data_IF_774147982039
#
_entry.id   IF_774147982039
#
_cell.length_a   1.000
_cell.length_b   1.000
_cell.length_c   1.000
_cell.angle_alpha   90.00
_cell.angle_beta   90.00
_cell.angle_gamma   90.00
#
_symmetry.space_group_name_H-M   'P 1'
#
loop_
_entity.id
_entity.type
_entity.pdbx_description
1 polymer ?
#
# COMPACT_ATOMS: atom_id res chain seq x y z
N UNK A 1 -6.94 -9.79 3.50
CA UNK A 1 -7.41 -8.73 3.76
C UNK A 1 -7.75 -7.88 2.28
N UNK A 2 -8.38 -7.26 2.17
CA UNK A 2 -8.49 -5.94 0.47
C UNK A 2 -8.93 -4.95 0.86
N UNK A 3 -8.19 -3.60 0.50
CA UNK A 3 -8.86 -2.62 0.64
C UNK A 3 -8.74 -1.64 -1.11
N UNK A 4 -9.91 -1.18 -1.20
CA UNK A 4 -10.12 -0.48 -2.11
C UNK A 4 -10.65 1.31 -1.91
N UNK A 5 -9.33 1.84 -2.60
CA UNK A 5 -9.67 3.26 -1.41
C UNK A 5 -10.11 3.96 -3.52
N UNK A 6 -11.07 4.66 -3.48
CA UNK A 6 -11.22 5.52 -4.50
C UNK A 6 -11.36 7.13 -4.11
N UNK A 7 -10.54 7.85 -5.16
CA UNK A 7 -10.00 9.57 -4.42
C UNK A 7 -11.56 10.08 -4.48
N UNK A 8 -11.75 11.06 -4.67
CA UNK A 8 -13.46 12.15 -5.06
C UNK A 8 -14.40 11.36 -4.96
N UNK A 9 -14.64 10.31 -3.39
CA UNK A 9 -15.54 10.20 -3.06
C UNK A 9 -16.43 9.61 -3.96
N UNK A 10 -18.11 9.21 -3.25
CA UNK A 10 -19.10 8.77 -4.19
C UNK A 10 -20.26 9.53 -3.74
N UNK A 11 -21.11 9.28 -4.81
CA UNK A 11 -22.56 9.92 -4.76
C UNK A 11 -23.35 9.43 -3.91
N UNK A 12 -23.86 10.68 -2.87
CA UNK A 12 -24.24 10.08 -1.58
C UNK A 12 -25.67 9.17 -1.41
N UNK A 13 -26.39 9.79 -2.68
CA UNK A 13 -27.45 9.27 -2.41
C UNK A 13 -27.98 8.25 -3.53
N UNK A 14 -27.30 7.41 -4.00
CA UNK A 14 -26.78 6.90 -4.95
C UNK A 14 -25.84 5.28 -4.55
N UNK A 15 -25.08 5.93 -3.50
CA UNK A 15 -24.23 4.34 -2.99
C UNK A 15 -24.69 3.74 -1.78
N UNK A 16 -25.18 4.68 -0.78
CA UNK A 16 -25.76 3.92 0.10
C UNK A 16 -27.15 2.72 0.48
N UNK A 17 -26.94 1.65 1.16
CA UNK A 17 -28.09 0.76 1.24
C UNK A 17 -29.26 1.26 1.61
N UNK A 18 -30.32 0.69 1.35
CA UNK A 18 -31.25 0.90 2.17
C UNK A 18 -32.15 -0.20 2.75
N UNK A 19 -33.28 0.05 4.07
CA UNK A 19 -33.82 -1.41 4.67
C UNK A 19 -32.09 -2.21 5.18
N UNK A 20 -32.77 -3.58 6.08
CA UNK A 20 -31.86 -4.30 7.11
C UNK A 20 -31.76 -5.40 6.38
N UNK A 21 -30.77 -6.49 7.14
CA UNK A 21 -30.46 -7.92 6.74
C UNK A 21 -30.99 -8.42 5.00
N UNK A 22 -31.99 -9.04 5.30
CA UNK A 22 -32.90 -9.92 3.90
C UNK A 22 -33.41 -8.61 3.13
N UNK A 23 -33.99 -7.80 3.68
CA UNK A 23 -34.47 -6.70 2.87
C UNK A 23 -33.70 -5.66 2.88
N UNK A 24 -32.20 -5.48 2.56
CA UNK A 24 -31.51 -4.84 2.13
C UNK A 24 -31.16 -4.65 0.77
N UNK A 25 -31.56 -3.33 0.30
CA UNK A 25 -31.43 -2.80 -0.88
C UNK A 25 -30.51 -2.06 -1.37
N UNK A 26 -29.39 -2.50 -2.43
CA UNK A 26 -28.37 -1.74 -2.68
C UNK A 26 -28.27 -0.55 -3.58
N UNK A 27 -27.39 0.35 -3.29
CA UNK A 27 -28.11 1.73 -3.89
C UNK A 27 -27.85 1.57 -5.26
N UNK A 28 -27.63 2.17 -6.22
CA UNK A 28 -27.95 1.91 -7.75
C UNK A 28 -26.25 2.14 -8.11
N UNK A 29 -25.52 2.13 -7.42
CA UNK A 29 -23.88 2.33 -8.21
C UNK A 29 -23.41 1.20 -7.43
N UNK A 30 -24.01 0.17 -6.78
CA UNK A 30 -23.65 -0.94 -5.83
C UNK A 30 -24.68 -2.27 -6.51
N UNK A 31 -25.50 -2.10 -7.95
CA UNK A 31 -26.57 -2.71 -8.25
C UNK A 31 -25.76 -4.05 -8.74
N UNK A 32 -24.38 -3.81 -9.31
CA UNK A 32 -23.54 -5.34 -9.71
C UNK A 32 -22.78 -6.04 -9.26
N UNK A 33 -22.97 -5.55 -7.60
CA UNK A 33 -22.78 -6.59 -6.28
C UNK A 33 -23.78 -6.86 -5.81
N UNK A 34 -25.09 -7.03 -6.34
CA UNK A 34 -26.51 -8.10 -6.07
C UNK A 34 -26.24 -9.35 -5.75
N UNK A 35 -25.59 -9.80 -6.40
CA UNK A 35 -25.18 -11.66 -5.65
C UNK A 35 -24.32 -11.47 -4.47
N UNK A 36 -23.72 -10.47 -3.93
CA UNK A 36 -22.96 -10.52 -2.69
C UNK A 36 -23.58 -9.72 -1.46
N UNK A 37 -24.68 -9.46 -1.73
CA UNK A 37 -25.65 -8.43 -1.32
C UNK A 37 -25.48 -8.84 0.52
N UNK A 38 -26.19 -10.33 0.61
CA UNK A 38 -25.84 -10.93 2.08
C UNK A 38 -24.41 -11.01 2.87
N UNK A 39 -23.67 -10.80 1.72
CA UNK A 39 -22.19 -10.55 2.97
C UNK A 39 -21.74 -9.37 2.79
N UNK A 40 -22.40 -8.14 2.66
CA UNK A 40 -22.36 -6.86 2.86
C UNK A 40 -22.50 -5.87 4.06
N UNK A 41 -21.71 -5.64 4.58
CA UNK A 41 -21.63 -4.27 5.48
C UNK A 41 -21.63 -2.84 5.15
N UNK A 42 -22.76 -2.05 5.60
CA UNK A 42 -22.40 -0.76 5.75
C UNK A 42 -22.29 -0.17 6.66
N UNK A 43 -21.17 0.56 7.50
CA UNK A 43 -20.75 1.23 8.01
C UNK A 43 -21.08 2.76 8.19
N UNK A 44 -21.76 3.64 8.82
CA UNK A 44 -21.83 4.47 8.30
C UNK A 44 -21.51 5.71 9.58
N UNK A 45 -21.29 7.09 9.61
CA UNK A 45 -20.89 7.41 11.13
C UNK A 45 -19.31 7.66 11.85
N UNK A 46 -18.49 6.89 10.96
CA UNK A 46 -17.10 6.67 11.11
C UNK A 46 -16.54 7.86 10.30
N UNK A 47 -15.16 8.66 10.99
CA UNK A 47 -14.61 9.52 10.41
C UNK A 47 -13.27 9.90 10.93
N UNK A 48 -12.44 10.03 10.33
CA UNK A 48 -10.89 10.03 10.70
C UNK A 48 -10.57 11.59 11.16
N UNK A 49 -10.58 11.88 12.56
CA UNK A 49 -10.33 13.21 13.13
C UNK A 49 -8.96 13.72 12.45
N UNK A 50 -7.79 13.00 11.92
CA UNK A 50 -6.80 13.70 11.47
C UNK A 50 -6.83 14.05 9.92
N UNK A 51 -7.75 13.51 9.07
CA UNK A 51 -7.91 14.06 8.12
C UNK A 51 -8.69 15.22 7.97
N UNK A 52 -9.69 15.69 8.81
CA UNK A 52 -9.98 17.14 9.12
C UNK A 52 -9.18 18.04 9.27
N UNK A 53 -7.99 18.14 9.19
CA UNK A 53 -6.48 18.66 9.90
C UNK A 53 -5.90 19.00 8.28
N UNK A 54 -5.27 20.44 8.38
CA UNK A 54 -4.64 21.06 6.93
C UNK A 54 -4.90 20.58 5.99
N UNK A 55 -4.29 20.26 4.80
CA UNK A 55 -4.53 20.28 3.42
C UNK A 55 -5.22 19.00 3.24
N UNK A 56 -6.71 19.20 2.80
CA UNK A 56 -7.71 18.30 2.23
C UNK A 56 -6.86 17.64 0.78
N UNK A 57 -5.94 18.03 0.25
CA UNK A 57 -5.36 17.34 -1.06
C UNK A 57 -4.20 16.38 -0.42
N UNK A 58 -4.23 16.79 0.90
CA UNK A 58 -2.67 15.72 1.50
C UNK A 58 -3.16 15.01 2.12
N UNK A 59 -3.73 15.75 2.91
CA UNK A 59 -3.96 14.62 4.55
C UNK A 59 -5.31 13.63 4.54
N UNK A 60 -6.10 14.06 3.86
CA UNK A 60 -7.54 12.83 3.23
C UNK A 60 -6.59 11.51 2.78
N UNK A 61 -5.63 11.07 2.29
CA UNK A 61 -5.29 10.01 1.82
C UNK A 61 -3.91 9.54 2.49
N UNK A 62 -3.17 10.48 2.50
CA UNK A 62 -2.10 9.70 3.63
C UNK A 62 -1.88 9.53 4.75
N UNK A 63 -3.37 9.35 5.79
CA UNK A 63 -3.85 9.20 7.41
C UNK A 63 -5.17 7.91 6.55
N UNK A 64 -5.37 7.81 6.01
CA UNK A 64 -6.57 7.11 5.40
C UNK A 64 -6.62 6.16 6.69
N UNK A 65 -5.70 5.35 6.61
CA UNK A 65 -5.36 3.72 7.11
C UNK A 65 -4.72 3.82 8.64
N UNK A 66 -3.97 4.82 9.00
CA UNK A 66 -3.48 5.12 10.18
C UNK A 66 -4.12 6.01 11.12
N UNK A 67 -5.20 6.67 10.79
CA UNK A 67 -5.76 7.70 11.92
C UNK A 67 -4.87 8.84 12.06
N UNK A 68 -3.54 8.85 12.08
CA UNK A 68 -2.25 9.53 12.70
C UNK A 68 -1.90 10.99 12.02
N UNK A 69 -1.74 11.79 12.91
CA UNK A 69 -1.53 13.25 12.09
C UNK A 69 -0.63 13.52 11.39
N UNK A 70 -0.56 14.03 10.00
CA UNK A 70 0.50 14.23 9.03
C UNK A 70 1.29 15.17 9.47
N UNK A 71 2.81 15.31 9.22
CA UNK A 71 3.83 16.07 9.05
C UNK A 71 3.59 17.37 8.33
N UNK A 72 4.06 18.28 8.39
CA UNK A 72 4.14 19.89 7.39
C UNK A 72 5.28 19.78 7.30
N UNK A 73 6.10 20.85 6.22
CA UNK A 73 7.31 21.63 6.56
C UNK A 73 8.06 20.33 5.34
N UNK A 74 7.67 20.03 4.64
CA UNK A 74 7.97 18.87 3.91
C UNK A 74 8.76 17.55 4.73
N UNK A 75 8.65 17.57 5.65
CA UNK A 75 8.49 16.33 6.25
C UNK A 75 7.79 15.11 6.11
N UNK A 76 7.99 13.90 5.81
CA UNK A 76 7.20 12.70 5.80
C UNK A 76 7.29 11.83 6.70
N UNK A 77 5.96 12.60 7.34
CA UNK A 77 5.51 11.41 8.78
C UNK A 77 3.59 11.27 8.84
N UNK A 78 3.77 10.04 8.88
CA UNK A 78 2.27 9.48 8.99
C UNK A 78 1.80 8.81 10.61
N UNK A 79 1.42 7.43 9.98
CA UNK A 79 1.25 6.16 11.39
C UNK A 79 1.66 4.96 10.38
N UNK A 80 2.35 3.95 10.67
CA UNK A 80 1.60 2.60 10.48
C UNK A 80 0.52 2.38 10.15
N UNK A 81 0.08 1.81 8.90
CA UNK A 81 -1.33 1.69 8.62
C UNK A 81 -1.96 0.39 9.12
N UNK A 82 -2.99 0.02 8.64
CA UNK A 82 -3.76 -1.01 9.96
C UNK A 82 -3.37 -1.72 8.88
N UNK A 83 -3.09 -2.08 7.30
CA UNK A 83 -2.96 -3.14 6.39
C UNK A 83 -1.62 -3.73 6.50
N UNK A 84 -0.48 -2.83 7.26
CA UNK A 84 0.62 -3.07 7.18
C UNK A 84 1.21 -3.51 8.64
N UNK A 85 0.03 -3.42 9.69
CA UNK A 85 0.01 -4.21 10.83
C UNK A 85 -0.27 -5.76 10.71
N UNK A 86 -1.61 -5.90 10.10
CA UNK A 86 -1.61 -7.05 9.97
C UNK A 86 -0.70 -7.83 8.71
N UNK A 87 -0.03 -7.03 7.60
CA UNK A 87 1.12 -7.40 7.02
C UNK A 87 2.29 -8.23 7.87
N UNK A 88 2.31 -7.26 8.94
CA UNK A 88 3.56 -7.40 9.76
C UNK A 88 2.99 -8.34 11.11
N UNK A 89 2.00 -8.60 11.08
CA UNK A 89 1.55 -10.02 11.62
C UNK A 89 1.52 -10.94 11.44
N UNK A 90 1.08 -10.81 9.99
CA UNK A 90 0.72 -12.52 9.30
C UNK A 90 1.29 -13.08 7.98
N UNK A 91 2.30 -11.66 7.45
CA UNK A 91 2.76 -11.62 6.37
C UNK A 91 3.71 -12.54 6.23
N UNK A 92 4.60 -13.40 6.64
CA UNK A 92 5.21 -14.54 6.90
C UNK A 92 4.10 -16.09 6.55
N UNK A 93 3.09 -15.80 6.42
CA UNK A 93 1.99 -16.92 5.64
C UNK A 93 1.77 -17.06 4.69
N UNK A 94 2.35 -16.17 3.70
CA UNK A 94 2.28 -15.71 2.10
C UNK A 94 3.88 -15.56 1.87
N UNK A 95 3.45 -15.37 0.37
CA UNK A 95 4.45 -15.16 -0.72
C UNK A 95 5.13 -13.78 -0.16
N UNK A 96 4.08 -12.45 -0.57
CA UNK A 96 4.19 -11.54 -0.46
C UNK A 96 3.22 -11.22 0.99
N UNK A 97 3.86 -10.45 1.78
CA UNK A 97 3.31 -9.76 2.85
C UNK A 97 2.16 -9.38 3.00
N UNK A 98 2.46 -8.40 1.81
CA UNK A 98 1.39 -7.18 1.10
C UNK A 98 1.45 -7.04 -0.41
N UNK A 99 0.70 -6.40 -1.18
CA UNK A 99 0.68 -5.77 -2.13
C UNK A 99 -0.27 -4.63 -2.30
N UNK A 100 0.26 -3.72 -2.80
CA UNK A 100 0.19 -1.87 -2.76
C UNK A 100 -0.50 -1.68 -3.84
N UNK A 101 -1.45 -1.64 -5.01
CA UNK A 101 -1.57 -1.25 -6.23
C UNK A 101 -1.51 0.49 -6.22
N UNK A 102 -1.37 1.07 -7.11
CA UNK A 102 -1.91 1.89 -7.41
C UNK A 102 -2.45 2.53 -9.37
N UNK A 103 -2.53 3.59 -9.86
CA UNK A 103 -3.61 3.82 -10.76
C UNK A 103 -2.55 4.30 -11.18
N UNK A 104 -1.36 5.67 -10.53
CA UNK A 104 -0.48 6.47 -11.25
C UNK A 104 0.28 6.23 -10.11
N UNK A 105 1.36 6.68 -11.07
CA UNK A 105 2.76 7.06 -9.99
C UNK A 105 2.60 8.16 -9.32
N UNK A 106 3.45 7.81 -8.34
CA UNK A 106 3.71 8.85 -6.68
C UNK A 106 4.57 10.07 -7.70
N UNK A 107 3.92 11.26 -7.48
CA UNK A 107 4.91 12.81 -7.97
C UNK A 107 5.45 13.24 -6.63
N UNK A 108 6.67 12.73 -6.39
CA UNK A 108 7.56 13.62 -5.18
C UNK A 108 7.56 15.07 -5.25
N UNK A 109 7.20 15.41 -4.48
CA UNK A 109 6.94 17.07 -4.54
C UNK A 109 6.05 17.85 -3.21
N UNK A 110 6.60 18.81 -2.94
CA UNK A 110 6.16 19.70 -1.68
C UNK A 110 4.28 20.75 -2.44
N UNK A 111 3.46 20.14 -2.06
CA UNK A 111 2.38 21.29 -2.29
C UNK A 111 1.57 21.96 -0.79
N UNK A 112 1.70 23.20 -0.65
CA UNK A 112 0.93 23.50 0.40
C UNK A 112 1.56 23.35 1.69
N UNK A 113 2.87 23.11 1.77
CA UNK A 113 3.92 22.77 3.68
C UNK A 113 3.62 21.30 3.48
N UNK A 114 2.93 20.24 2.32
CA UNK A 114 2.84 18.75 2.26
C UNK A 114 3.54 17.89 1.40
N UNK A 115 4.48 16.98 2.09
CA UNK A 115 4.89 16.11 0.94
C UNK A 115 3.64 15.56 -0.13
N UNK A 116 3.47 15.48 -1.46
CA UNK A 116 2.46 14.47 -2.34
C UNK A 116 2.33 13.33 -2.47
N UNK A 117 3.34 12.91 -1.63
CA UNK A 117 3.63 10.90 -1.13
C UNK A 117 2.04 11.18 -0.42
N UNK A 118 1.83 11.98 0.36
CA UNK A 118 0.30 11.72 0.98
C UNK A 118 -1.00 11.50 0.75
N UNK A 119 -0.98 12.26 -0.61
CA UNK A 119 -1.81 12.28 -1.90
C UNK A 119 -2.08 10.97 -1.99
N UNK A 120 -0.40 9.87 -2.83
CA UNK A 120 -0.37 9.18 -3.33
C UNK A 120 -0.76 7.54 -2.61
N UNK A 121 0.02 7.83 -1.61
CA UNK A 121 -0.17 6.45 -0.71
C UNK A 121 -0.93 6.85 0.67
N UNK A 122 -1.89 5.44 0.56
CA UNK A 122 -2.46 5.34 2.03
C UNK A 122 -1.92 4.01 2.73
N UNK A 123 -0.71 3.58 2.31
CA UNK A 123 -0.18 2.45 3.18
C UNK A 123 1.05 2.43 3.66
N UNK A 124 1.57 2.55 4.37
CA UNK A 124 2.76 2.62 5.07
C UNK A 124 3.13 1.72 6.37
N UNK A 125 4.24 1.15 5.68
CA UNK A 125 5.59 0.38 6.47
C UNK A 125 5.62 0.95 7.92
N UNK A 126 5.86 1.71 7.98
CA UNK A 126 6.64 2.63 9.34
C UNK A 126 5.52 4.69 9.27
N UNK A 127 5.44 4.79 10.37
CA UNK A 127 5.65 6.48 10.15
C UNK A 127 6.17 7.40 9.65
N UNK A 128 7.13 6.90 8.63
CA UNK A 128 7.70 7.73 7.94
C UNK A 128 8.27 7.17 6.40
N UNK A 129 7.91 5.30 6.60
CA UNK A 129 8.19 5.24 5.15
C UNK A 129 6.80 4.60 4.38
N UNK A 130 6.21 5.10 3.40
CA UNK A 130 4.97 4.63 2.86
C UNK A 130 5.71 3.34 2.02
N UNK A 131 4.43 2.41 2.08
CA UNK A 131 4.35 1.22 1.51
C UNK A 131 5.37 1.40 -0.14
N UNK A 132 5.72 0.70 -1.00
CA UNK A 132 5.89 1.21 -2.26
C UNK A 132 4.96 0.53 -2.88
N UNK A 133 4.43 1.13 -3.92
CA UNK A 133 3.16 1.29 -5.20
C UNK A 133 3.57 0.83 -6.11
N UNK A 134 2.83 -0.55 -6.47
CA UNK A 134 2.87 -1.00 -8.01
C UNK A 134 1.93 -0.02 -8.68
N UNK A 135 2.13 -0.14 -9.63
CA UNK A 135 1.79 0.56 -10.84
C UNK A 135 1.37 0.00 -12.18
N UNK A 136 2.30 -1.49 -11.94
CA UNK A 136 2.19 -2.28 -13.46
C UNK A 136 1.53 -3.67 -12.86
N UNK A 137 0.28 -3.89 -13.79
CA UNK A 137 -0.30 -4.46 -13.64
C UNK A 137 0.37 -6.67 -14.23
N UNK A 138 1.50 -5.92 -14.61
CA UNK A 138 2.27 -7.52 -14.84
C UNK A 138 3.44 -7.55 -14.04
N UNK A 139 4.15 -6.55 -13.76
CA UNK A 139 4.87 -6.12 -12.27
C UNK A 139 4.28 -6.71 -11.14
N UNK A 140 2.72 -6.45 -10.85
CA UNK A 140 2.34 -6.81 -9.45
C UNK A 140 1.97 -8.35 -9.59
N UNK A 141 1.44 -8.84 -11.43
CA UNK A 141 1.41 -10.00 -11.81
C UNK A 141 2.95 -11.46 -11.53
N UNK A 142 3.62 -10.33 -11.64
CA UNK A 142 5.00 -10.97 -12.04
C UNK A 142 5.87 -11.43 -10.22
N UNK A 143 5.27 -10.83 -9.20
CA UNK A 143 5.72 -10.54 -8.06
C UNK A 143 4.99 -11.94 -7.26
N UNK A 144 3.63 -11.73 -7.57
CA UNK A 144 2.45 -13.05 -6.88
C UNK A 144 3.01 -14.18 -7.45
N UNK A 145 3.48 -14.59 -8.72
CA UNK A 145 3.58 -15.56 -9.61
C UNK A 145 4.72 -16.40 -9.73
N UNK A 146 5.84 -14.77 -10.48
CA UNK A 146 6.81 -15.53 -11.20
C UNK A 146 7.96 -15.39 -9.60
N UNK A 147 9.09 -16.37 -9.74
CA UNK A 147 10.23 -16.11 -9.07
C UNK A 147 11.91 -15.33 -9.55
N UNK A 148 11.69 -14.17 -8.97
CA UNK A 148 12.82 -13.38 -9.74
C UNK A 148 13.79 -13.01 -8.32
N UNK A 149 13.77 -14.16 -7.36
CA UNK A 149 15.08 -14.05 -6.69
C UNK A 149 16.03 -14.52 -7.15
N UNK A 150 16.85 -13.19 -7.49
CA UNK A 150 18.46 -13.88 -8.18
C UNK A 150 19.68 -14.36 -6.49
N UNK A 151 20.24 -14.79 -7.21
CA UNK A 151 21.22 -15.19 -5.51
C UNK A 151 22.27 -14.19 -5.43
N UNK A 152 22.51 -13.47 -6.48
CA UNK A 152 22.81 -11.99 -6.63
C UNK A 152 22.36 -10.50 -5.48
N UNK A 153 21.11 -10.79 -5.01
CA UNK A 153 20.70 -9.73 -4.48
C UNK A 153 20.75 -9.42 -3.10
N UNK A 154 21.10 -10.76 -2.09
CA UNK A 154 21.27 -11.17 -0.68
C UNK A 154 22.84 -10.57 -0.77
N UNK A 155 23.66 -10.30 -1.52
CA UNK A 155 25.36 -9.72 -1.69
C UNK A 155 25.37 -8.54 -1.49
N UNK A 156 24.81 -7.94 -2.43
CA UNK A 156 24.64 -6.57 -2.10
C UNK A 156 23.43 -5.91 -1.02
N UNK A 157 22.34 -6.39 -0.73
CA UNK A 157 22.28 -5.82 0.99
C UNK A 157 23.14 -6.17 1.92
N UNK A 158 23.87 -6.98 2.29
CA UNK A 158 25.09 -7.38 2.55
C UNK A 158 26.20 -6.54 2.71
N UNK A 159 26.82 -6.32 1.94
CA UNK A 159 27.50 -5.07 1.75
C UNK A 159 27.24 -3.52 2.37
N UNK A 160 25.61 -3.21 1.64
CA UNK A 160 25.09 -2.03 2.16
C UNK A 160 25.06 -1.80 3.38
N UNK A 161 24.28 -3.31 4.29
CA UNK A 161 23.85 -3.04 5.57
C UNK A 161 25.25 -3.16 6.31
N UNK A 162 26.42 -3.48 5.90
CA UNK A 162 27.75 -3.22 6.54
C UNK A 162 28.64 -1.86 6.60
N UNK A 163 28.33 -1.23 5.17
CA UNK A 163 28.45 0.04 4.59
C UNK A 163 28.19 0.92 5.87
N UNK A 164 26.40 0.69 6.27
CA UNK A 164 25.40 1.73 6.63
C UNK A 164 25.74 1.33 8.35
N UNK A 165 26.31 0.46 8.73
CA UNK A 165 27.07 0.56 9.87
C UNK A 165 27.84 0.83 10.39
N UNK A 166 28.84 0.42 9.67
CA UNK A 166 29.97 2.00 10.04
C UNK A 166 30.13 3.35 9.73
N UNK A 167 29.06 3.68 8.66
CA UNK A 167 28.78 5.04 8.79
C UNK A 167 28.34 5.62 9.96
N UNK A 168 27.02 4.72 10.51
CA UNK A 168 26.16 5.23 11.66
C UNK A 168 27.30 5.80 13.18
N UNK A 169 28.36 5.08 12.96
CA UNK A 169 29.39 5.52 14.07
C UNK A 169 29.98 7.14 14.46
N UNK A 170 30.16 7.51 13.01
CA UNK A 170 30.50 8.46 12.10
C UNK A 170 29.51 9.99 12.01
N UNK A 171 28.28 9.97 12.33
CA UNK A 171 26.87 10.31 11.86
C UNK A 171 26.14 11.39 12.84
N UNK A 172 25.84 12.20 13.07
CA UNK A 172 24.52 12.93 14.36
C UNK A 172 23.63 12.10 14.85
N UNK A 173 23.30 12.28 15.87
CA UNK A 173 22.20 11.48 16.33
C UNK A 173 20.96 11.50 15.36
N UNK A 174 20.31 12.86 14.62
CA UNK A 174 19.75 12.71 13.65
C UNK A 174 19.45 12.04 12.45
N UNK A 175 21.07 11.67 12.12
CA UNK A 175 21.18 11.22 11.05
C UNK A 175 21.45 9.82 11.30
N UNK A 176 21.67 8.86 12.21
CA UNK A 176 21.12 7.97 12.98
C UNK A 176 19.94 7.15 12.79
N UNK A 177 19.06 8.25 13.24
CA UNK A 177 18.19 7.77 13.06
C UNK A 177 17.23 7.85 11.48
N UNK A 178 17.39 8.63 10.99
CA UNK A 178 17.10 8.61 9.49
C UNK A 178 17.83 7.05 8.96
N UNK A 179 19.00 7.11 8.81
CA UNK A 179 20.00 5.63 8.55
C UNK A 179 19.35 4.72 9.06
N UNK A 180 18.84 4.38 10.75
CA UNK A 180 18.04 3.46 10.86
C UNK A 180 16.59 3.29 10.23
N UNK A 181 15.60 4.25 9.92
CA UNK A 181 14.62 3.90 8.94
C UNK A 181 15.02 3.68 7.69
N UNK A 182 16.32 3.74 6.93
CA UNK A 182 16.78 3.11 6.05
C UNK A 182 17.03 2.38 5.88
N UNK A 183 17.36 1.34 7.03
CA UNK A 183 18.51 -0.08 7.10
C UNK A 183 16.83 -0.45 7.41
N UNK A 184 16.07 -0.25 8.16
CA UNK A 184 14.72 -1.07 8.65
C UNK A 184 14.11 -1.60 6.86
N UNK A 185 14.03 0.01 6.34
CA UNK A 185 13.06 -0.52 4.53
C UNK A 185 14.39 -1.73 4.29
N UNK A 186 15.50 -1.32 4.17
CA UNK A 186 16.39 -2.47 3.55
C UNK A 186 15.84 -4.17 4.14
N UNK A 187 15.95 -4.24 5.32
CA UNK A 187 15.54 -5.35 6.09
C UNK A 187 13.96 -6.19 5.44
N UNK A 188 13.19 -4.70 5.35
CA UNK A 188 11.89 -5.40 4.74
C UNK A 188 11.96 -6.26 3.49
N UNK A 189 13.23 -5.50 2.54
CA UNK A 189 13.31 -5.94 1.29
C UNK A 189 13.99 -7.56 1.61
N UNK A 190 15.14 -7.74 2.51
CA UNK A 190 15.92 -8.98 2.45
C UNK A 190 14.76 -10.43 3.14
N UNK A 191 14.08 -9.63 3.80
CA UNK A 191 12.37 -10.56 4.59
C UNK A 191 12.02 -11.17 2.98
N UNK A 192 11.86 -9.78 2.89
CA UNK A 192 10.76 -10.46 1.11
C UNK A 192 11.44 -11.26 0.20
N UNK A 193 12.99 -10.89 0.07
CA UNK A 193 13.25 -12.01 -0.78
C UNK A 193 13.86 -13.37 -0.26
N UNK A 194 14.37 -13.51 0.82
CA UNK A 194 14.08 -15.19 1.91
C UNK A 194 12.66 -15.54 1.36
N UNK A 195 11.56 -14.61 2.17
CA UNK A 195 10.37 -15.52 1.75
C UNK A 195 9.82 -16.01 0.33
N UNK A 196 10.46 -15.17 -0.99
CA UNK A 196 10.26 -15.23 -2.37
C UNK A 196 11.13 -16.82 -2.50
N UNK A 197 12.11 -16.90 -1.96
CA UNK A 197 13.32 -18.42 -2.12
C UNK A 197 12.48 -19.41 -2.10
N UNK A 198 11.63 -19.30 -0.11
CA UNK A 198 11.48 -20.49 0.48
C UNK A 198 9.88 -20.62 -0.04
N UNK A 199 9.24 -19.80 -1.01
CA UNK A 199 8.02 -20.27 -1.90
C UNK A 199 8.65 -20.22 -2.95
N UNK A 200 9.66 -20.19 -3.88
CA UNK A 200 10.10 -21.25 -4.86
C UNK A 200 9.93 -22.32 -5.01
N UNK A 201 10.35 -22.92 -3.52
CA UNK A 201 10.25 -24.86 -3.40
C UNK A 201 8.82 -25.47 -3.26
N UNK A 202 7.85 -24.32 -3.53
CA UNK A 202 6.03 -24.90 -3.37
C UNK A 202 5.79 -25.03 -4.73
N UNK A 203 5.25 -25.73 -4.85
CA UNK A 203 4.02 -26.30 -6.00
C UNK A 203 3.43 -25.24 -6.57
N UNK A 204 3.25 -25.03 -7.87
CA UNK A 204 2.61 -23.32 -7.94
C UNK A 204 1.88 -23.68 -8.62
N UNK A 205 0.53 -22.79 -8.13
CA UNK A 205 -1.24 -23.26 -9.11
C UNK A 205 -0.46 -22.25 -10.46
N UNK A 206 -1.44 -23.40 -11.52
CA UNK A 206 -1.01 -22.55 -13.02
C UNK A 206 -2.24 -21.96 -12.94
N UNK A 207 -1.47 -20.53 -13.62
CA UNK A 207 -2.69 -19.88 -13.98
C UNK A 207 -2.51 -19.86 -16.00
N UNK A 208 -4.50 -20.13 -15.93
CA UNK A 208 -4.19 -19.86 -17.43
C UNK A 208 -4.39 -18.70 -18.26
N UNK A 209 -4.54 -17.50 -17.65
CA UNK A 209 -4.85 -16.34 -18.16
C UNK A 209 -3.36 -15.57 -18.09
N UNK A 210 -3.14 -15.05 -19.49
CA UNK A 210 -1.75 -14.09 -19.53
C UNK A 210 -2.32 -12.94 -19.48
N UNK A 211 -1.74 -12.34 -18.83
CA UNK A 211 -2.00 -10.26 -18.21
C UNK A 211 -1.28 -9.94 -19.73
N UNK A 212 -1.45 -8.73 -19.94
CA UNK A 212 -1.14 -7.74 -21.04
C UNK A 212 -0.18 -7.28 -20.78
N UNK A 213 0.69 -6.84 -21.80
CA UNK A 213 2.05 -7.04 -21.48
C UNK A 213 2.57 -5.14 -21.51
N UNK A 214 1.34 -4.11 -21.79
CA UNK A 214 1.46 -2.94 -21.03
C UNK A 214 -0.10 -2.31 -21.25
N UNK A 215 -0.16 -1.73 -20.26
CA UNK A 215 -1.16 -0.88 -20.34
C UNK A 215 -1.23 0.43 -20.25
N UNK A 216 -1.17 1.27 -21.62
CA UNK A 216 -0.72 2.69 -22.20
C UNK A 216 -2.16 2.89 -22.25
N UNK A 217 -3.07 2.59 -22.19
CA UNK A 217 -4.86 3.46 -22.28
C UNK A 217 -5.13 2.84 -21.08
N UNK A 218 -5.80 4.34 -20.48
CA UNK A 218 -6.38 4.26 -19.05
C UNK A 218 -7.57 3.37 -18.94
N UNK A 219 -8.18 3.35 -20.79
CA UNK A 219 -9.94 2.88 -20.88
C UNK A 219 -9.67 1.83 -20.81
N UNK A 220 -8.51 0.92 -21.34
CA UNK A 220 -8.41 -0.82 -21.34
C UNK A 220 -8.41 -1.29 -20.05
N UNK A 221 -7.78 -0.12 -19.19
CA UNK A 221 -7.37 -0.64 -17.56
C UNK A 221 -8.43 -0.91 -16.67
N UNK A 222 -9.55 -0.33 -17.34
CA UNK A 222 -11.20 0.02 -16.23
C UNK A 222 -11.78 -0.99 -16.77
N UNK A 223 -11.74 -1.78 -18.25
CA UNK A 223 -12.49 -2.56 -18.96
C UNK A 223 -12.32 -3.56 -18.41
N UNK A 224 -11.16 -4.53 -17.83
CA UNK A 224 -10.60 -5.54 -17.25
C UNK A 224 -10.70 -5.95 -16.18
#
# INVERSE_FOLDING_TARGET
>A
MAILFSGCGYHRHEWWAKGEGADMELGKVLTPLNEFRDKMVFIRGLYNAEALKGNIHSSQTGNLLSGAPLASGGRIQSGTSVDQLVAQHIGHRTKLPSLVLGCEKANPSVHKDYSMLYSSHISWSSPTTPTPLEVYPALAFDEMFKNKAQAGDQSVLDAVLSDARDLRRNISRLDQQKLDEYLNSVREVEQRLHTAREWELRPKTATTESMPDDITDKKLFFQK
#
